data_IF_581202556492
#
_entry.id   IF_581202556492
#
_cell.length_a   1.000
_cell.length_b   1.000
_cell.length_c   1.000
_cell.angle_alpha   90.00
_cell.angle_beta   90.00
_cell.angle_gamma   90.00
#
_symmetry.space_group_name_H-M   'P 1'
#
loop_
_entity.id
_entity.type
_entity.pdbx_description
1 polymer ?
#
# COMPACT_ATOMS: atom_id res chain seq x y z
N UNK A 1 -39.11 -30.27 11.99
CA UNK A 1 -38.73 -29.07 11.39
C UNK A 1 -37.62 -28.64 12.95
N UNK A 2 -36.96 -29.72 13.81
CA UNK A 2 -35.91 -29.20 14.66
C UNK A 2 -34.63 -29.54 14.80
N UNK A 3 -34.31 -31.12 13.63
CA UNK A 3 -33.26 -31.40 13.28
C UNK A 3 -32.10 -30.35 12.49
N UNK A 4 -32.81 -29.34 11.27
CA UNK A 4 -32.04 -28.62 11.02
C UNK A 4 -31.93 -27.53 11.88
N UNK A 5 -32.61 -27.30 12.67
CA UNK A 5 -32.36 -26.10 13.70
C UNK A 5 -31.22 -26.14 14.48
N UNK A 6 -30.91 -27.80 14.75
CA UNK A 6 -29.89 -28.02 15.81
C UNK A 6 -28.66 -28.68 15.44
N UNK A 7 -29.12 -28.69 13.96
CA UNK A 7 -28.02 -28.65 13.15
C UNK A 7 -27.23 -27.36 12.86
N UNK A 8 -27.61 -26.64 12.09
CA UNK A 8 -27.65 -25.05 12.32
C UNK A 8 -26.98 -24.22 13.83
N UNK A 9 -27.48 -24.54 14.95
CA UNK A 9 -27.20 -24.17 15.96
C UNK A 9 -25.46 -24.76 16.44
N UNK A 10 -25.15 -25.92 16.04
CA UNK A 10 -23.85 -26.32 16.61
C UNK A 10 -22.86 -25.71 15.30
N UNK A 11 -23.40 -25.66 14.10
CA UNK A 11 -22.58 -25.09 12.93
C UNK A 11 -21.73 -23.49 13.51
N UNK A 12 -22.68 -23.21 13.66
CA UNK A 12 -22.76 -21.48 14.15
C UNK A 12 -22.20 -21.31 15.38
N UNK A 13 -22.18 -22.70 16.66
CA UNK A 13 -21.38 -22.20 17.75
C UNK A 13 -20.19 -22.83 17.58
N UNK A 14 -19.42 -23.49 16.48
CA UNK A 14 -18.19 -24.09 16.04
C UNK A 14 -17.92 -23.43 14.88
N UNK A 15 -18.27 -22.33 14.39
CA UNK A 15 -18.17 -21.34 14.25
C UNK A 15 -17.38 -20.36 14.42
N UNK A 16 -18.41 -19.61 15.95
CA UNK A 16 -18.14 -18.91 16.57
C UNK A 16 -16.92 -19.22 17.57
N UNK A 17 -16.63 -20.40 18.02
CA UNK A 17 -15.35 -20.74 18.62
C UNK A 17 -14.02 -20.99 17.37
N UNK A 18 -14.27 -20.94 16.43
CA UNK A 18 -12.97 -20.97 15.75
C UNK A 18 -12.70 -19.26 15.04
N UNK A 19 -13.67 -18.44 14.78
CA UNK A 19 -13.77 -16.84 14.90
C UNK A 19 -13.07 -16.79 15.97
N UNK A 20 -13.50 -17.06 17.39
CA UNK A 20 -13.01 -16.35 18.24
C UNK A 20 -11.37 -16.66 18.93
N UNK A 21 -11.31 -18.00 18.35
CA UNK A 21 -9.71 -18.33 19.02
C UNK A 21 -8.78 -18.31 17.40
N UNK A 22 -8.46 -17.65 16.33
CA UNK A 22 -8.01 -17.04 15.56
C UNK A 22 -6.67 -16.45 15.91
N UNK A 23 -5.49 -17.12 15.99
CA UNK A 23 -4.39 -16.76 16.51
C UNK A 23 -3.98 -15.39 15.81
N UNK A 24 -2.88 -14.57 16.03
CA UNK A 24 -3.37 -13.10 16.12
C UNK A 24 -2.25 -13.32 14.56
N UNK A 25 -1.59 -13.84 14.32
CA UNK A 25 -0.70 -14.02 12.84
C UNK A 25 -1.82 -14.25 11.74
N UNK A 26 -2.41 -15.70 11.48
CA UNK A 26 -3.48 -15.72 11.29
C UNK A 26 -4.88 -14.65 11.18
N UNK A 27 -5.29 -13.86 11.57
CA UNK A 27 -5.77 -12.41 11.22
C UNK A 27 -5.17 -11.53 10.59
N UNK A 28 -3.87 -11.36 11.22
CA UNK A 28 -3.07 -10.17 10.21
C UNK A 28 -2.90 -10.99 8.96
N UNK A 29 -2.94 -12.02 8.76
CA UNK A 29 -2.66 -12.71 7.63
C UNK A 29 -3.77 -12.68 6.75
N UNK A 30 -5.21 -12.83 7.32
CA UNK A 30 -6.44 -12.34 6.45
C UNK A 30 -6.60 -10.80 6.30
N UNK A 31 -6.35 -10.54 7.00
CA UNK A 31 -6.74 -8.73 7.34
C UNK A 31 -5.54 -8.23 5.80
N UNK A 32 -4.09 -9.05 5.75
CA UNK A 32 -3.43 -9.04 4.65
C UNK A 32 -3.87 -8.48 3.36
N UNK A 33 -4.59 -9.77 3.00
CA UNK A 33 -5.41 -9.95 1.91
C UNK A 33 -6.18 -9.68 1.17
N UNK A 34 -6.75 -7.98 2.07
CA UNK A 34 -8.04 -7.45 2.28
C UNK A 34 -6.99 -5.75 1.81
N UNK A 35 -6.11 -5.88 2.65
CA UNK A 35 -4.89 -4.37 1.82
C UNK A 35 -4.92 -4.50 0.82
N UNK A 36 -5.70 -3.39 0.10
CA UNK A 36 -5.20 -3.12 -1.46
C UNK A 36 -4.09 -2.64 -1.92
N UNK A 37 -3.29 -1.85 -1.06
CA UNK A 37 -1.93 -1.86 -1.36
C UNK A 37 -0.89 -2.64 -0.33
N UNK A 38 0.27 -3.23 -0.83
CA UNK A 38 0.98 -4.16 -0.27
C UNK A 38 1.67 -3.32 0.44
N UNK A 39 2.08 -3.90 1.65
CA UNK A 39 3.01 -3.03 2.94
C UNK A 39 4.38 -3.61 1.99
N UNK A 40 5.24 -2.43 2.09
CA UNK A 40 6.84 -2.59 2.05
C UNK A 40 7.39 -3.56 3.37
N UNK A 41 7.92 -5.22 2.86
CA UNK A 41 9.16 -5.00 4.14
C UNK A 41 10.66 -4.00 4.08
N UNK A 42 10.66 -3.36 5.07
CA UNK A 42 11.77 -2.06 5.21
C UNK A 42 12.80 -3.34 4.88
N UNK A 43 13.13 -4.43 5.27
CA UNK A 43 14.26 -4.75 4.94
C UNK A 43 15.43 -4.73 3.68
N UNK A 44 14.45 -4.82 2.67
CA UNK A 44 14.41 -4.88 1.23
C UNK A 44 14.48 -3.79 0.47
N UNK A 45 13.85 -3.14 0.71
CA UNK A 45 13.24 -1.85 -0.19
C UNK A 45 14.16 -1.05 -0.64
N UNK A 46 14.74 -0.41 -1.74
CA UNK A 46 15.14 1.28 -1.64
C UNK A 46 14.19 2.09 -1.79
N UNK A 47 14.41 2.84 -1.17
CA UNK A 47 13.62 4.28 -1.63
C UNK A 47 14.63 5.25 -1.52
N UNK A 48 13.96 6.02 -2.89
CA UNK A 48 14.60 6.83 -3.56
C UNK A 48 13.62 8.31 -3.90
N UNK A 49 14.42 9.54 -3.94
CA UNK A 49 13.93 10.72 -3.64
C UNK A 49 14.89 11.66 -4.58
N UNK A 50 14.30 12.38 -5.67
CA UNK A 50 14.84 13.06 -6.19
C UNK A 50 16.40 12.57 -6.65
N UNK A 51 16.22 11.31 -7.09
CA UNK A 51 17.69 10.71 -7.32
C UNK A 51 18.49 10.37 -6.44
N UNK A 52 18.28 10.67 -5.01
CA UNK A 52 19.24 10.65 -3.73
C UNK A 52 18.13 9.39 -2.97
N UNK A 53 19.23 8.03 -2.96
CA UNK A 53 18.88 7.12 -2.10
C UNK A 53 18.63 7.52 -0.07
N UNK A 54 17.47 6.97 0.30
CA UNK A 54 17.26 7.23 1.50
C UNK A 54 17.94 6.33 2.09
N UNK A 55 18.25 6.21 3.27
CA UNK A 55 19.05 5.77 4.40
C UNK A 55 18.68 5.86 5.91
N UNK A 56 18.52 4.47 6.74
CA UNK A 56 18.80 4.59 8.04
C UNK A 56 16.79 5.21 8.70
N UNK A 57 16.98 5.89 9.18
CA UNK A 57 15.77 6.86 9.75
C UNK A 57 14.53 6.96 8.87
N UNK A 58 14.85 7.87 7.96
CA UNK A 58 14.25 8.72 7.20
C UNK A 58 13.70 7.41 5.79
N UNK A 59 14.32 6.33 5.65
CA UNK A 59 13.87 5.48 5.14
C UNK A 59 12.82 4.80 5.32
N UNK A 60 12.75 4.16 6.87
CA UNK A 60 12.22 3.37 7.86
C UNK A 60 11.29 4.52 7.97
N UNK A 61 10.79 6.01 8.31
CA UNK A 61 9.99 6.74 8.29
C UNK A 61 8.80 6.67 7.02
N UNK A 62 9.61 6.55 5.72
CA UNK A 62 8.71 6.87 4.65
C UNK A 62 8.23 5.53 4.61
N UNK A 63 8.72 4.37 4.68
CA UNK A 63 8.26 3.02 4.12
C UNK A 63 6.76 2.75 5.66
N UNK A 64 6.98 2.73 7.01
CA UNK A 64 6.22 2.99 7.75
C UNK A 64 4.99 4.19 7.08
N UNK A 65 4.79 5.52 6.61
CA UNK A 65 4.30 5.81 6.19
C UNK A 65 3.24 5.49 5.04
N UNK A 66 3.92 4.87 4.14
CA UNK A 66 3.27 4.18 3.11
C UNK A 66 2.54 3.00 3.23
N UNK A 67 2.58 2.27 4.76
CA UNK A 67 2.47 1.14 5.06
C UNK A 67 0.93 1.70 5.87
N UNK A 68 0.91 2.08 6.49
CA UNK A 68 -0.23 3.13 7.15
C UNK A 68 -1.05 3.86 6.71
N UNK A 69 -0.46 4.18 5.29
CA UNK A 69 -1.81 5.09 4.86
C UNK A 69 -3.13 4.37 4.01
N UNK A 70 -4.38 4.57 3.88
CA UNK A 70 -5.36 4.35 3.87
C UNK A 70 -5.41 4.61 2.04
N UNK A 71 -6.09 3.06 1.58
CA UNK A 71 -6.43 2.75 0.39
C UNK A 71 -7.63 4.02 0.03
N UNK A 72 -7.79 4.52 -1.02
CA UNK A 72 -8.85 5.44 -1.17
C UNK A 72 -9.81 4.93 -2.66
N UNK A 73 -9.10 4.84 -3.55
CA UNK A 73 -9.76 4.18 -4.78
C UNK A 73 -8.74 3.40 -6.01
N UNK A 74 -8.43 2.57 -6.51
CA UNK A 74 -8.21 2.65 -7.94
C UNK A 74 -8.47 2.88 -8.92
N UNK A 75 -7.64 3.67 -9.77
CA UNK A 75 -7.77 4.51 -11.20
C UNK A 75 -7.21 3.55 -12.13
N UNK A 76 -8.27 4.07 -13.00
CA UNK A 76 -8.46 3.11 -14.20
C UNK A 76 -6.93 3.33 -15.61
N UNK A 77 -6.38 2.72 -15.69
CA UNK A 77 -5.58 2.79 -16.65
C UNK A 77 -5.82 2.33 -18.20
N UNK A 78 -6.08 3.10 -19.24
CA UNK A 78 -6.37 3.01 -20.85
C UNK A 78 -4.97 2.24 -21.55
N UNK A 79 -5.31 1.15 -21.97
CA UNK A 79 -3.69 0.80 -23.03
C UNK A 79 -4.04 2.49 -23.61
N UNK A 80 -2.29 2.52 -24.13
CA UNK A 80 -1.78 3.91 -24.84
C UNK A 80 -1.80 4.96 -23.81
N UNK A 81 -2.02 5.00 -22.42
CA UNK A 81 -1.95 6.46 -21.68
C UNK A 81 -1.18 6.52 -20.52
N UNK A 82 -0.42 5.33 -20.60
CA UNK A 82 0.42 4.61 -19.32
C UNK A 82 1.40 5.63 -18.67
N UNK A 83 1.78 6.53 -20.04
CA UNK A 83 2.84 7.36 -19.70
C UNK A 83 2.17 8.44 -18.79
N UNK A 84 0.97 8.98 -19.23
CA UNK A 84 -0.15 9.95 -18.32
C UNK A 84 0.01 9.69 -16.38
N UNK A 85 0.08 8.23 -16.73
CA UNK A 85 0.50 7.67 -14.97
C UNK A 85 2.03 7.70 -14.55
N UNK A 86 3.14 7.82 -15.26
CA UNK A 86 4.48 7.71 -15.01
C UNK A 86 4.93 9.21 -14.88
N UNK A 87 4.17 9.95 -15.50
CA UNK A 87 5.02 11.73 -15.58
C UNK A 87 3.77 12.43 -15.49
N UNK A 88 2.87 11.84 -14.58
CA UNK A 88 1.33 13.16 -14.29
C UNK A 88 1.93 15.02 -14.17
N UNK A 89 0.99 15.80 -15.19
CA UNK A 89 0.77 16.86 -14.66
C UNK A 89 0.79 17.27 -13.91
N UNK A 90 1.58 18.38 -13.18
CA UNK A 90 1.49 19.14 -12.11
C UNK A 90 1.70 18.46 -10.84
N UNK A 91 2.02 16.98 -11.77
CA UNK A 91 3.22 16.09 -10.02
C UNK A 91 4.78 16.82 -9.54
N UNK A 92 5.07 16.88 -8.48
CA UNK A 92 6.18 17.13 -7.97
C UNK A 92 6.75 15.89 -8.13
N UNK A 93 8.28 15.88 -7.75
CA UNK A 93 9.31 14.74 -7.50
C UNK A 93 8.93 13.85 -6.54
N UNK A 94 8.50 12.70 -7.54
CA UNK A 94 8.21 10.96 -6.94
C UNK A 94 9.05 10.66 -5.91
N UNK A 95 8.58 9.97 -4.68
CA UNK A 95 9.25 9.13 -4.04
C UNK A 95 8.98 7.64 -5.45
N UNK A 96 10.62 7.50 -5.15
CA UNK A 96 10.41 6.07 -6.00
C UNK A 96 10.84 4.90 -4.74
N UNK A 97 9.95 3.72 -4.91
CA UNK A 97 10.26 3.03 -3.87
C UNK A 97 10.16 1.27 -4.96
N UNK A 98 11.46 0.75 -4.90
CA UNK A 98 12.18 -0.46 -5.64
C UNK A 98 11.91 -1.38 -4.18
N UNK A 99 10.80 -2.35 -4.55
CA UNK A 99 10.80 -3.63 -3.78
C UNK A 99 10.42 -4.53 -4.14
N UNK A 100 10.31 -5.91 -3.67
CA UNK A 100 10.13 -7.46 -3.78
C UNK A 100 8.78 -8.01 -2.96
N UNK A 101 7.97 -8.41 -4.22
CA UNK A 101 6.79 -9.31 -3.64
C UNK A 101 6.79 -10.28 -4.20
N UNK A 102 6.67 -11.23 -3.07
CA UNK A 102 7.73 -12.72 -3.58
C UNK A 102 8.65 -12.31 -4.26
N UNK A 103 8.92 -13.25 -5.12
CA UNK A 103 9.52 -13.16 -6.30
C UNK A 103 9.63 -12.52 -7.33
N UNK A 104 8.49 -11.35 -7.19
CA UNK A 104 8.72 -10.13 -8.55
C UNK A 104 8.58 -8.71 -7.97
N UNK A 105 10.15 -8.43 -8.86
CA UNK A 105 10.50 -6.79 -8.59
C UNK A 105 9.24 -6.01 -8.69
N UNK A 106 9.20 -5.27 -8.22
CA UNK A 106 8.18 -4.24 -7.99
C UNK A 106 8.51 -2.90 -7.81
N UNK A 107 8.73 -1.65 -8.50
CA UNK A 107 9.12 -0.53 -8.76
C UNK A 107 7.46 0.41 -8.25
N UNK A 108 7.43 0.80 -7.36
CA UNK A 108 6.50 2.26 -7.02
C UNK A 108 6.84 3.84 -7.18
N UNK A 109 6.03 4.34 -7.89
CA UNK A 109 6.10 5.58 -8.36
C UNK A 109 5.17 6.25 -7.24
N UNK A 110 5.62 7.29 -6.23
CA UNK A 110 4.91 7.55 -5.50
C UNK A 110 4.77 9.47 -5.49
N UNK A 111 3.50 9.68 -6.01
CA UNK A 111 3.08 10.99 -6.52
C UNK A 111 2.56 11.51 -4.74
N UNK A 112 3.24 12.36 -4.53
CA UNK A 112 2.17 13.30 -3.19
C UNK A 112 1.43 14.19 -3.75
N UNK A 113 0.28 14.33 -3.47
CA UNK A 113 -0.72 15.78 -3.32
C UNK A 113 -1.23 16.42 -2.14
N UNK A 114 -1.44 17.63 -2.22
CA UNK A 114 -2.56 18.18 -0.86
C UNK A 114 -3.58 17.57 -0.58
N UNK A 115 -4.21 17.04 -1.61
CA UNK A 115 -5.76 16.37 -1.28
C UNK A 115 -5.61 14.51 -0.97
N UNK A 116 -4.12 13.91 -1.52
CA UNK A 116 -4.00 12.64 -1.85
C UNK A 116 -2.79 12.47 -2.06
N UNK A 117 -2.61 10.63 -1.98
CA UNK A 117 -1.26 10.30 -2.74
C UNK A 117 -1.31 9.40 -3.60
N UNK A 118 -1.01 9.49 -5.12
CA UNK A 118 -1.44 8.71 -6.48
C UNK A 118 0.23 7.99 -6.73
N UNK A 119 -0.09 6.34 -6.24
CA UNK A 119 1.02 5.39 -6.34
C UNK A 119 0.32 4.63 -8.04
N UNK A 120 1.39 4.38 -8.32
CA UNK A 120 1.64 4.00 -9.72
C UNK A 120 2.91 2.67 -9.47
N UNK A 121 2.26 1.98 -9.24
CA UNK A 121 2.85 0.14 -9.84
C UNK A 121 2.96 -0.43 -11.04
N UNK A 122 4.17 -0.74 -10.88
CA UNK A 122 5.06 -1.39 -12.17
C UNK A 122 5.69 -2.60 -11.63
N UNK A 123 5.35 -3.61 -12.34
CA UNK A 123 6.10 -4.79 -12.36
C UNK A 123 5.86 -5.64 -13.56
N UNK A 124 7.43 -5.76 -13.99
CA UNK A 124 7.53 -6.30 -15.84
C UNK A 124 6.84 -5.44 -16.75
N UNK A 125 5.65 -5.60 -17.49
CA UNK A 125 5.07 -5.01 -18.29
C UNK A 125 3.86 -4.49 -18.09
N UNK A 126 3.19 -4.49 -17.08
CA UNK A 126 2.02 -4.31 -16.45
C UNK A 126 2.30 -3.15 -14.95
N UNK A 127 1.47 -2.09 -15.71
CA UNK A 127 0.94 -0.81 -14.99
C UNK A 127 -0.10 -0.89 -13.77
N UNK A 128 -0.20 -0.81 -12.92
CA UNK A 128 -1.91 -0.52 -11.86
C UNK A 128 -1.14 0.93 -11.38
N UNK A 129 -2.18 1.74 -11.07
CA UNK A 129 -2.17 2.96 -10.58
C UNK A 129 -3.49 3.21 -9.46
N UNK A 130 -3.39 3.58 -8.26
CA UNK A 130 -4.27 3.84 -7.21
C UNK A 130 -3.81 5.05 -6.66
N UNK A 131 -4.60 5.32 -5.42
CA UNK A 131 -5.08 6.85 -4.57
C UNK A 131 -4.95 6.05 -3.56
N UNK A 132 -4.17 6.60 -2.13
CA UNK A 132 -4.11 6.49 -1.02
C UNK A 132 -4.44 8.11 -0.57
N UNK A 133 -4.74 7.61 1.05
CA UNK A 133 -4.70 9.04 1.56
C UNK A 133 -3.72 8.54 2.97
N UNK A 134 -2.94 9.64 2.78
CA UNK A 134 -1.75 9.39 4.60
C UNK A 134 -1.47 10.91 4.77
N UNK A 135 -1.82 11.48 5.92
CA UNK A 135 -1.95 12.78 6.61
C UNK A 135 -0.29 12.64 7.33
N UNK A 136 0.47 11.60 7.51
CA UNK A 136 1.80 11.25 7.20
C UNK A 136 2.89 11.65 6.13
N UNK A 137 2.34 11.19 4.90
CA UNK A 137 3.00 11.67 3.69
C UNK A 137 2.47 13.26 3.21
N UNK A 138 1.41 13.63 3.27
CA UNK A 138 0.87 14.82 2.66
C UNK A 138 1.63 15.71 4.31
N UNK A 139 1.52 15.50 5.46
CA UNK A 139 1.87 17.27 5.80
C UNK A 139 3.09 17.26 5.40
N UNK A 140 3.63 18.76 5.37
CA UNK A 140 4.71 19.75 5.15
C UNK A 140 5.90 19.22 6.28
N UNK A 141 5.25 18.14 7.28
CA UNK A 141 6.32 17.93 8.01
C UNK A 141 7.67 17.11 7.73
N UNK A 142 7.38 15.99 6.86
CA UNK A 142 7.60 15.13 5.89
C UNK A 142 9.34 16.07 6.04
N UNK A 143 10.40 15.29 6.42
CA UNK A 143 11.99 15.93 6.26
C UNK A 143 12.87 16.63 4.88
N UNK A 144 11.73 15.31 4.01
CA UNK A 144 12.65 15.59 2.53
C UNK A 144 11.17 16.67 1.68
N UNK A 145 9.98 17.04 2.28
CA UNK A 145 9.28 18.18 1.90
C UNK A 145 10.04 20.00 2.28
N UNK A 146 10.45 19.97 3.51
CA UNK A 146 10.89 21.09 4.34
C UNK A 146 12.25 21.42 3.57
N UNK A 147 12.89 20.47 2.88
CA UNK A 147 13.69 21.78 1.98
C UNK A 147 13.95 21.98 0.29
N UNK A 148 12.50 22.20 0.16
CA UNK A 148 11.45 22.50 -1.11
C UNK A 148 10.93 23.19 -1.01
N UNK A 149 10.96 24.26 0.04
CA UNK A 149 9.66 25.40 0.80
C UNK A 149 11.04 26.49 0.36
#
# INVERSE_FOLDING_TARGET
MTLPVLILTIILSLLKILVSCLPTDAVNWIISKFKIHAEISGGNAIVTFDGKRLEGEEKIQVINYFNNARFLKKNHIFPGNEHLFLHPENSGTPLVIDTKRGKKDVRLFVYIYSDRVDVVKQYKKKLISYSLFSDSLQERSMPLIRNLV
#
